data_IF_394561731458
#
_entry.id   IF_394561731458
#
_cell.length_a   1.000
_cell.length_b   1.000
_cell.length_c   1.000
_cell.angle_alpha   90.00
_cell.angle_beta   90.00
_cell.angle_gamma   90.00
#
_symmetry.space_group_name_H-M   'P 1'
#
loop_
_entity.id
_entity.type
_entity.pdbx_description
1 polymer ?
#
# COMPACT_ATOMS: atom_id res chain seq x y z
N UNK A 1 10.12 -24.93 -55.25
CA UNK A 1 8.19 -24.12 -55.87
C UNK A 1 8.25 -23.29 -55.17
N UNK A 2 8.86 -21.99 -54.87
CA UNK A 2 8.18 -21.02 -56.02
C UNK A 2 7.04 -20.60 -56.11
N UNK A 3 6.57 -19.18 -55.58
CA UNK A 3 5.63 -18.51 -55.87
C UNK A 3 4.35 -18.59 -55.16
N UNK A 4 4.94 -17.24 -54.45
CA UNK A 4 4.56 -15.62 -54.13
C UNK A 4 2.95 -15.10 -54.67
N UNK A 5 2.20 -14.56 -53.73
CA UNK A 5 2.04 -13.41 -54.16
C UNK A 5 0.39 -13.45 -54.72
N UNK A 6 -0.65 -12.12 -54.24
CA UNK A 6 -0.52 -10.72 -54.05
C UNK A 6 -1.06 -10.35 -53.01
N UNK A 7 -0.27 -9.13 -53.00
CA UNK A 7 -1.14 -7.84 -52.13
C UNK A 7 -1.95 -7.08 -53.33
N UNK A 8 -3.03 -6.66 -53.02
CA UNK A 8 -4.00 -5.67 -53.18
C UNK A 8 -3.93 -4.45 -52.50
N UNK A 9 -3.53 -3.63 -52.89
CA UNK A 9 -3.51 -2.05 -52.59
C UNK A 9 -4.71 -1.36 -52.83
N UNK A 10 -5.28 -0.38 -51.76
CA UNK A 10 -6.12 0.65 -51.69
C UNK A 10 -7.42 0.47 -52.38
N UNK A 11 -8.41 0.66 -51.75
CA UNK A 11 -9.60 1.86 -51.67
C UNK A 11 -10.03 2.82 -50.01
N UNK A 12 -9.68 3.44 -50.47
CA UNK A 12 -9.95 4.85 -49.29
C UNK A 12 -11.26 4.96 -48.68
N UNK A 13 -11.87 5.23 -48.15
CA UNK A 13 -13.32 5.28 -47.38
C UNK A 13 -13.42 6.08 -46.09
N UNK A 14 -13.10 7.74 -45.91
CA UNK A 14 -13.17 8.02 -45.16
C UNK A 14 -14.93 8.11 -45.10
N UNK A 15 -15.67 7.63 -44.04
CA UNK A 15 -17.12 8.37 -43.33
C UNK A 15 -16.78 8.61 -42.04
N UNK A 16 -17.08 9.38 -41.97
CA UNK A 16 -16.78 10.03 -40.09
C UNK A 16 -18.38 10.34 -40.50
N UNK A 17 -18.89 9.82 -39.13
CA UNK A 17 -19.97 9.79 -38.36
C UNK A 17 -19.87 9.88 -36.72
N UNK A 18 -19.54 10.94 -36.18
CA UNK A 18 -20.31 11.10 -34.70
C UNK A 18 -21.05 10.61 -34.18
N UNK A 19 -21.10 9.65 -33.41
CA UNK A 19 -21.61 8.64 -32.88
C UNK A 19 -20.93 8.84 -31.37
N UNK A 20 -21.64 9.08 -30.37
CA UNK A 20 -21.71 8.45 -29.34
C UNK A 20 -20.75 7.95 -28.35
N UNK A 21 -19.62 7.98 -27.39
CA UNK A 21 -18.64 8.00 -26.77
C UNK A 21 -18.69 6.39 -26.73
N UNK A 22 -18.71 5.39 -27.02
CA UNK A 22 -18.40 3.73 -26.44
C UNK A 22 -16.97 4.18 -25.96
N UNK A 23 -17.31 3.78 -24.92
CA UNK A 23 -15.79 3.37 -24.12
C UNK A 23 -14.92 2.27 -24.57
N UNK A 24 -14.50 2.66 -25.47
CA UNK A 24 -13.48 1.41 -25.82
C UNK A 24 -13.00 0.55 -24.59
N UNK A 25 -13.37 -0.68 -24.70
CA UNK A 25 -12.14 -1.19 -23.43
C UNK A 25 -10.72 -0.87 -23.75
N UNK A 26 -10.21 -0.86 -22.49
CA UNK A 26 -8.62 -0.17 -22.75
C UNK A 26 -8.06 -1.45 -23.30
N UNK A 27 -7.09 -1.61 -24.47
CA UNK A 27 -6.70 -2.61 -24.60
C UNK A 27 -5.37 -2.87 -24.22
N UNK A 28 -5.89 -3.99 -23.42
CA UNK A 28 -5.01 -5.05 -22.22
C UNK A 28 -3.48 -4.42 -23.06
N UNK A 29 -3.19 -3.76 -22.08
CA UNK A 29 -1.32 -3.28 -22.29
C UNK A 29 -0.62 -4.78 -21.86
N UNK A 30 -0.12 -4.79 -23.14
CA UNK A 30 0.40 -5.95 -23.87
C UNK A 30 1.30 -6.40 -22.83
N UNK A 31 1.15 -7.78 -21.99
CA UNK A 31 2.23 -8.22 -20.93
C UNK A 31 3.52 -8.08 -21.25
N UNK A 32 3.87 -6.96 -21.01
CA UNK A 32 5.46 -6.63 -20.99
C UNK A 32 6.07 -7.87 -20.16
N UNK A 33 7.06 -8.55 -20.76
CA UNK A 33 7.40 -9.44 -19.89
C UNK A 33 8.03 -9.20 -18.76
N UNK A 34 7.32 -9.43 -18.12
CA UNK A 34 7.64 -9.01 -16.34
C UNK A 34 8.91 -9.26 -15.58
N UNK A 35 9.20 -8.79 -14.64
CA UNK A 35 10.46 -9.48 -14.26
C UNK A 35 10.46 -10.51 -13.45
N UNK A 36 10.60 -11.14 -13.93
CA UNK A 36 10.89 -12.56 -12.84
C UNK A 36 11.50 -13.19 -11.95
N UNK A 37 12.49 -12.44 -11.70
CA UNK A 37 13.61 -11.94 -10.27
C UNK A 37 12.96 -11.93 -8.92
N UNK A 38 13.42 -11.71 -7.60
CA UNK A 38 13.26 -11.42 -6.44
C UNK A 38 13.01 -9.97 -6.48
N UNK A 39 11.66 -9.64 -5.91
CA UNK A 39 11.21 -8.40 -5.99
C UNK A 39 11.83 -6.88 -5.81
N UNK A 40 11.75 -6.28 -6.80
CA UNK A 40 12.68 -4.72 -5.83
C UNK A 40 12.79 -4.48 -5.23
N UNK A 41 12.29 -4.98 -4.19
CA UNK A 41 13.11 -4.47 -2.56
C UNK A 41 13.71 -5.17 -1.97
N UNK A 42 14.21 -5.94 -2.79
CA UNK A 42 15.81 -7.09 -2.54
C UNK A 42 16.88 -6.00 -2.64
N UNK A 43 16.55 -5.31 -3.69
CA UNK A 43 18.09 -4.23 -3.67
C UNK A 43 18.64 -3.40 -2.51
N UNK A 44 17.41 -3.40 -1.58
CA UNK A 44 17.41 -2.79 -0.20
C UNK A 44 17.61 -3.53 0.71
N UNK A 45 16.92 -4.76 0.81
CA UNK A 45 16.78 -5.36 1.94
C UNK A 45 17.22 -6.99 1.10
N UNK A 46 18.36 -7.21 1.01
CA UNK A 46 18.75 -8.94 0.23
C UNK A 46 18.98 -9.78 1.52
N UNK A 47 18.81 -9.89 2.58
CA UNK A 47 18.63 -10.67 3.61
C UNK A 47 16.66 -11.50 3.53
N UNK A 48 16.30 -12.25 4.26
CA UNK A 48 15.51 -13.30 4.69
C UNK A 48 14.97 -12.62 5.67
N UNK A 49 13.50 -12.17 6.25
CA UNK A 49 13.48 -11.87 7.92
C UNK A 49 13.65 -12.96 8.46
N UNK A 50 14.58 -13.05 9.73
CA UNK A 50 14.13 -14.46 11.07
C UNK A 50 13.13 -13.99 11.98
N UNK A 51 12.59 -14.50 12.31
CA UNK A 51 11.48 -14.21 13.47
C UNK A 51 12.17 -14.28 14.79
N UNK A 52 12.77 -13.49 15.39
CA UNK A 52 13.56 -13.91 16.97
C UNK A 52 11.67 -14.05 17.90
N UNK A 53 12.56 -14.78 19.43
CA UNK A 53 11.58 -15.54 20.08
C UNK A 53 11.01 -14.46 20.92
N UNK A 54 9.96 -13.85 21.44
CA UNK A 54 9.45 -12.94 22.17
C UNK A 54 9.02 -13.37 23.00
N UNK A 55 8.59 -14.43 23.49
CA UNK A 55 7.53 -14.96 24.62
C UNK A 55 8.47 -14.30 25.47
N UNK A 56 9.16 -14.07 26.38
CA UNK A 56 9.71 -13.44 27.71
C UNK A 56 8.69 -12.44 27.97
N UNK A 57 8.59 -11.22 26.76
CA UNK A 57 7.95 -9.68 26.75
C UNK A 57 6.43 -10.22 27.07
N UNK A 58 5.40 -11.51 26.30
CA UNK A 58 3.86 -11.35 26.66
C UNK A 58 3.74 -10.68 27.38
N UNK A 59 2.54 -9.74 27.80
CA UNK A 59 1.85 -9.58 28.51
C UNK A 59 0.50 -10.20 28.12
N UNK A 60 -0.76 -10.47 29.12
CA UNK A 60 -1.74 -10.40 29.13
C UNK A 60 -2.42 -9.43 28.61
N UNK A 61 -3.59 -9.44 27.66
CA UNK A 61 -4.29 -8.86 27.29
C UNK A 61 -5.85 -8.53 27.90
N UNK A 62 -6.52 -7.68 27.83
CA UNK A 62 -6.86 -6.96 26.62
C UNK A 62 -6.04 -5.78 26.46
N UNK A 63 -4.76 -5.66 25.46
CA UNK A 63 -3.91 -4.42 25.69
C UNK A 63 -3.87 -3.00 24.96
N UNK A 64 -3.39 -2.19 25.40
CA UNK A 64 -3.51 -0.89 25.42
C UNK A 64 -2.07 -0.17 24.61
N UNK A 65 -2.63 0.17 22.98
CA UNK A 65 -1.39 0.22 22.07
C UNK A 65 -1.77 1.71 21.98
N UNK A 66 -0.22 2.35 21.86
CA UNK A 66 0.47 3.46 21.53
C UNK A 66 0.33 3.93 19.95
N UNK A 67 -0.29 4.47 19.44
CA UNK A 67 0.19 4.78 17.59
C UNK A 67 0.43 6.39 17.57
N UNK A 68 2.16 6.39 17.47
CA UNK A 68 2.79 7.64 17.13
C UNK A 68 2.89 8.10 15.97
N UNK A 69 1.49 8.49 15.18
CA UNK A 69 2.00 8.54 13.61
C UNK A 69 2.74 10.09 13.61
N UNK A 70 3.94 9.63 12.36
CA UNK A 70 4.86 10.89 12.03
C UNK A 70 3.64 12.00 11.37
N UNK A 71 2.89 11.46 11.04
CA UNK A 71 1.57 12.66 9.87
C UNK A 71 0.45 12.21 9.18
N UNK A 72 -0.71 12.71 8.58
CA UNK A 72 -1.07 12.56 7.57
C UNK A 72 -1.14 13.45 6.32
N UNK A 73 -0.22 13.94 6.52
CA UNK A 73 -0.02 15.09 5.11
C UNK A 73 0.14 14.23 4.04
N UNK A 74 -0.19 13.04 3.42
CA UNK A 74 -0.26 12.31 2.03
C UNK A 74 -1.33 10.84 1.82
N UNK A 75 -2.14 10.93 0.81
CA UNK A 75 -2.62 10.12 0.58
C UNK A 75 -2.40 8.75 1.30
N UNK A 76 -1.15 8.59 1.33
CA UNK A 76 -0.35 7.17 1.38
C UNK A 76 -0.87 7.10 3.15
N UNK A 77 -0.34 8.04 3.42
CA UNK A 77 -0.58 7.95 4.99
C UNK A 77 -1.82 8.31 5.71
N UNK A 78 -2.58 8.91 5.13
CA UNK A 78 -4.08 8.47 5.11
C UNK A 78 -4.55 7.18 5.10
N UNK A 79 -4.34 6.83 4.05
CA UNK A 79 -5.09 5.14 3.70
C UNK A 79 -3.98 4.24 4.68
N UNK A 80 -2.66 4.62 5.27
CA UNK A 80 -2.30 3.57 6.06
C UNK A 80 -2.93 3.73 7.43
N UNK A 81 -3.09 5.49 7.84
CA UNK A 81 -3.93 5.43 9.24
C UNK A 81 -5.23 4.68 9.54
N UNK A 82 -6.01 4.72 8.17
CA UNK A 82 -7.08 4.31 8.64
C UNK A 82 -7.05 2.61 8.39
N UNK A 83 -5.83 1.69 7.59
CA UNK A 83 -5.92 0.74 7.85
C UNK A 83 -5.55 -0.02 9.14
N UNK A 84 -4.63 0.95 9.85
CA UNK A 84 -4.58 0.53 11.45
C UNK A 84 -5.77 0.83 12.56
N UNK A 85 -6.55 2.04 12.08
CA UNK A 85 -7.91 1.91 13.10
C UNK A 85 -8.81 0.89 12.66
N UNK A 86 -8.58 0.18 11.37
CA UNK A 86 -9.85 -0.94 11.01
C UNK A 86 -9.28 -2.03 11.12
N UNK A 87 -7.90 -2.13 11.44
CA UNK A 87 -7.50 -3.67 12.67
C UNK A 87 -7.92 -3.85 13.95
N UNK A 88 -7.28 -2.41 14.28
CA UNK A 88 -7.29 -2.43 15.50
C UNK A 88 -9.09 -2.75 16.12
N UNK A 89 -9.92 -2.28 15.34
CA UNK A 89 -11.15 -2.32 15.31
C UNK A 89 -11.77 -4.03 14.93
N UNK A 90 -10.96 -4.95 14.21
CA UNK A 90 -11.34 -5.89 13.91
C UNK A 90 -11.17 -6.64 14.96
N UNK A 91 -9.92 -6.86 16.49
CA UNK A 91 -9.38 -7.05 17.29
C UNK A 91 -9.88 -6.60 18.76
N UNK A 92 -10.58 -6.08 18.77
CA UNK A 92 -11.35 -5.40 20.03
C UNK A 92 -11.37 -6.23 21.19
N UNK A 93 -11.41 -7.64 21.06
CA UNK A 93 -11.86 -8.55 21.86
C UNK A 93 -9.76 -8.64 22.84
N UNK A 94 -9.02 -7.89 21.42
CA UNK A 94 -7.51 -8.27 22.51
C UNK A 94 -7.02 -6.68 22.38
N UNK A 95 -7.72 -6.09 21.69
CA UNK A 95 -7.32 -4.76 22.54
C UNK A 95 -8.29 -3.94 23.32
N UNK A 96 -8.00 -3.41 24.65
CA UNK A 96 -8.75 -2.23 25.19
C UNK A 96 -8.31 -0.58 24.83
N UNK A 97 -7.86 -0.25 24.58
CA UNK A 97 -7.57 0.83 23.90
C UNK A 97 -6.69 0.87 22.95
N UNK A 98 -6.91 2.00 21.70
CA UNK A 98 -5.65 2.26 20.93
C UNK A 98 -5.61 4.09 21.00
N UNK A 99 -4.71 4.37 21.17
CA UNK A 99 -4.09 5.71 21.29
C UNK A 99 -3.53 5.81 20.45
N UNK A 100 -3.86 6.91 19.61
CA UNK A 100 -3.33 7.96 18.40
C UNK A 100 -2.92 9.22 18.86
N UNK A 101 -1.61 9.79 18.31
CA UNK A 101 -1.38 11.02 17.77
C UNK A 101 -0.73 11.21 16.40
N UNK A 102 -0.72 12.10 15.88
CA UNK A 102 0.27 12.60 15.35
C UNK A 102 0.86 13.86 14.93
N UNK A 103 2.08 13.78 14.76
CA UNK A 103 3.47 14.59 14.76
C UNK A 103 3.19 15.77 13.73
N UNK A 104 2.23 15.88 12.54
CA UNK A 104 2.23 16.89 11.85
C UNK A 104 3.85 17.01 11.45
N UNK A 105 4.46 15.99 10.90
CA UNK A 105 5.70 16.27 10.47
C UNK A 105 6.65 16.78 11.08
N UNK A 106 6.29 17.14 12.61
CA UNK A 106 7.42 17.82 13.29
C UNK A 106 8.09 16.51 14.16
N UNK A 107 9.30 16.36 14.17
CA UNK A 107 10.32 15.51 14.98
C UNK A 107 9.90 15.54 16.66
N UNK A 108 10.05 16.87 16.46
CA UNK A 108 10.11 17.36 18.38
C UNK A 108 8.44 16.89 18.63
N UNK A 109 7.07 17.48 17.89
CA UNK A 109 6.24 16.81 18.63
C UNK A 109 6.37 15.41 18.53
N UNK A 110 6.79 14.51 17.34
CA UNK A 110 7.03 13.25 17.37
C UNK A 110 7.54 12.81 19.04
N UNK A 111 8.56 12.82 19.17
CA UNK A 111 9.10 13.02 20.48
C UNK A 111 8.59 12.90 21.73
N UNK A 112 7.54 14.21 21.67
CA UNK A 112 6.63 14.74 22.78
C UNK A 112 5.75 13.60 22.70
N UNK A 113 4.92 13.28 22.06
CA UNK A 113 3.77 12.07 21.50
C UNK A 113 4.43 11.03 22.29
N UNK A 114 5.78 10.43 22.00
CA UNK A 114 6.15 9.08 22.49
C UNK A 114 6.14 8.73 23.91
N UNK A 115 6.73 10.55 23.87
CA UNK A 115 6.72 10.22 26.01
C UNK A 115 5.20 10.40 26.60
N UNK A 116 4.49 11.06 25.92
CA UNK A 116 3.04 11.20 26.46
C UNK A 116 2.43 9.77 26.25
N UNK A 117 2.43 9.17 25.29
CA UNK A 117 2.03 7.11 25.25
C UNK A 117 2.88 6.54 26.28
N UNK A 118 3.66 6.88 26.13
CA UNK A 118 4.42 6.20 27.44
C UNK A 118 3.98 6.00 28.80
N UNK A 119 3.74 7.85 29.32
CA UNK A 119 3.28 8.04 30.42
C UNK A 119 1.91 7.79 30.39
N UNK A 120 0.70 7.46 29.41
CA UNK A 120 -0.13 6.76 29.92
C UNK A 120 -0.35 5.22 30.00
N UNK A 121 0.93 4.81 29.75
CA UNK A 121 1.41 3.10 30.07
C UNK A 121 0.23 2.35 29.14
N UNK A 122 0.24 2.66 27.82
CA UNK A 122 0.45 1.58 26.88
C UNK A 122 1.23 0.53 26.78
N UNK A 123 1.21 -0.61 26.06
CA UNK A 123 1.72 -1.63 26.51
C UNK A 123 2.85 -1.70 25.23
#
# INVERSE_FOLDING_TARGET
>A
MIRKAPAAMAAAGAVSALGLGATAPAAAEEAKPGYYGVPRTWIWNPNANSMVDTSKWKKEGPYTIGFSNASISNAWRVAFQHGVFWAAGQHRDEIAHLLATDANDDPSKQIADIQDLISQGVD
#
